data_IF_968418111865
#
_entry.id   IF_968418111865
#
_cell.length_a   1.000
_cell.length_b   1.000
_cell.length_c   1.000
_cell.angle_alpha   90.00
_cell.angle_beta   90.00
_cell.angle_gamma   90.00
#
_symmetry.space_group_name_H-M   'P 1'
#
loop_
_entity.id
_entity.type
_entity.pdbx_description
1 polymer ?
#
# COMPACT_ATOMS: atom_id res chain seq x y z
N UNK A 1 18.28 -3.39 11.02
CA UNK A 1 17.35 -3.64 9.76
C UNK A 1 17.41 -3.49 8.48
N UNK A 2 17.76 -2.25 8.27
CA UNK A 2 17.65 -1.39 6.34
C UNK A 2 18.80 -2.63 6.13
N UNK A 3 19.90 -2.84 6.84
CA UNK A 3 21.08 -3.27 6.85
C UNK A 3 20.73 -4.83 6.70
N UNK A 4 19.82 -5.57 6.90
CA UNK A 4 19.65 -6.97 6.87
C UNK A 4 19.38 -7.62 8.50
N UNK A 5 19.68 -6.93 9.39
CA UNK A 5 19.62 -7.23 11.17
C UNK A 5 18.18 -7.34 10.91
N UNK A 6 17.55 -8.78 11.64
CA UNK A 6 16.28 -8.79 12.45
C UNK A 6 15.86 -8.60 13.84
N UNK A 7 14.63 -8.37 14.03
CA UNK A 7 14.15 -8.09 15.37
C UNK A 7 14.92 -6.79 16.58
N UNK A 8 15.41 -6.12 16.09
CA UNK A 8 15.65 -4.98 16.35
C UNK A 8 14.57 -3.88 17.27
N UNK A 9 13.67 -3.27 16.39
CA UNK A 9 12.81 -2.70 16.61
C UNK A 9 11.82 -3.51 16.60
N UNK A 10 11.19 -4.60 15.81
CA UNK A 10 10.40 -5.28 15.79
C UNK A 10 10.26 -6.83 15.71
N UNK A 11 9.51 -8.11 16.05
CA UNK A 11 9.96 -9.13 16.25
C UNK A 11 9.25 -9.72 14.84
N UNK A 12 8.10 -8.91 14.08
CA UNK A 12 7.66 -9.20 12.53
C UNK A 12 8.65 -8.76 11.45
N UNK A 13 8.74 -9.98 10.78
CA UNK A 13 8.83 -10.00 9.34
C UNK A 13 8.76 -8.73 8.61
N UNK A 14 9.99 -7.86 8.25
CA UNK A 14 9.14 -6.79 7.40
C UNK A 14 9.16 -7.08 5.84
N UNK A 15 8.54 -6.85 5.57
CA UNK A 15 8.22 -6.75 4.26
C UNK A 15 8.54 -5.82 2.99
N UNK A 16 8.73 -4.71 3.57
CA UNK A 16 9.11 -3.64 3.03
C UNK A 16 9.23 -2.16 3.83
N UNK A 17 10.27 -1.13 3.29
CA UNK A 17 10.23 -0.16 4.43
C UNK A 17 9.16 0.91 3.77
N UNK A 18 8.17 1.53 3.96
CA UNK A 18 7.73 2.67 4.10
C UNK A 18 8.29 3.81 3.83
N UNK A 19 8.57 4.57 2.76
CA UNK A 19 9.14 5.81 2.31
C UNK A 19 7.69 6.86 2.87
N UNK A 20 8.50 7.97 3.79
CA UNK A 20 7.36 8.79 3.87
C UNK A 20 7.37 10.38 3.05
N UNK A 21 6.31 11.21 2.96
CA UNK A 21 6.95 12.55 2.28
C UNK A 21 7.63 13.19 3.18
N UNK A 22 7.88 12.86 4.42
CA UNK A 22 8.68 13.72 5.37
C UNK A 22 9.98 13.52 5.41
N UNK A 23 10.81 14.82 5.04
CA UNK A 23 12.51 14.16 5.14
C UNK A 23 13.28 14.68 6.67
N UNK A 24 14.15 14.47 7.23
CA UNK A 24 15.14 14.65 7.66
C UNK A 24 16.47 14.42 7.33
N UNK A 25 16.80 15.24 6.07
CA UNK A 25 17.88 15.44 5.04
C UNK A 25 17.73 13.96 4.23
N UNK A 26 16.86 13.17 4.56
CA UNK A 26 17.19 11.60 4.22
C UNK A 26 15.61 11.13 4.53
N UNK A 27 14.94 10.63 3.15
CA UNK A 27 13.36 10.14 3.82
C UNK A 27 13.60 9.15 4.21
N UNK A 28 12.50 9.34 5.44
CA UNK A 28 12.03 8.63 6.52
C UNK A 28 11.54 7.04 6.03
N UNK A 29 12.48 6.34 6.88
CA UNK A 29 11.90 4.45 6.66
C UNK A 29 11.26 3.88 7.56
N UNK A 30 9.92 3.66 7.25
CA UNK A 30 9.20 2.77 8.15
C UNK A 30 8.52 1.14 8.22
N UNK A 31 9.09 0.52 9.41
CA UNK A 31 9.44 -0.43 8.75
C UNK A 31 8.11 -1.54 8.83
N UNK A 32 7.49 -2.05 7.53
CA UNK A 32 6.15 -2.75 7.13
C UNK A 32 6.43 -3.89 7.77
N UNK A 33 5.53 -4.82 8.40
CA UNK A 33 4.67 -6.27 8.74
C UNK A 33 3.97 -6.78 7.62
N UNK A 34 3.22 -7.92 7.54
CA UNK A 34 2.31 -8.06 7.27
C UNK A 34 1.21 -7.83 8.07
N UNK A 35 1.29 -7.99 9.60
CA UNK A 35 0.46 -7.69 10.44
C UNK A 35 -0.32 -6.38 9.99
N UNK A 36 1.12 -5.34 9.88
CA UNK A 36 0.63 -3.71 9.71
C UNK A 36 -0.13 -3.23 8.79
N UNK A 37 0.38 -3.80 7.98
CA UNK A 37 -0.29 -3.69 6.32
C UNK A 37 -1.68 -4.14 6.36
N UNK A 38 -2.22 -5.32 6.76
CA UNK A 38 -3.30 -6.03 6.80
C UNK A 38 -4.09 -5.04 7.91
N UNK A 39 -4.14 -4.59 8.91
CA UNK A 39 -4.81 -3.44 9.55
C UNK A 39 -5.06 -2.07 8.67
N UNK A 40 -4.11 -1.73 8.29
CA UNK A 40 -4.32 -0.84 7.04
C UNK A 40 -5.48 -0.77 6.26
N UNK A 41 -5.12 -2.15 5.05
CA UNK A 41 -6.42 -3.00 4.33
C UNK A 41 -7.48 -2.85 5.33
N UNK A 42 -8.22 -3.23 6.32
CA UNK A 42 -8.69 -3.65 6.40
C UNK A 42 -9.51 -2.56 7.40
N UNK A 43 -8.95 -0.88 7.53
CA UNK A 43 -9.56 0.14 8.01
C UNK A 43 -10.26 0.56 6.20
N UNK A 44 -9.22 0.36 4.73
CA UNK A 44 -10.10 1.02 3.71
C UNK A 44 -10.74 -0.13 3.52
N UNK A 45 -10.69 -1.43 3.50
CA UNK A 45 -12.13 -2.14 3.17
C UNK A 45 -13.45 -1.69 3.55
N UNK A 46 -12.91 -1.41 4.98
CA UNK A 46 -14.81 -1.54 5.88
C UNK A 46 -14.82 -0.17 6.00
N UNK A 47 -14.10 0.82 6.48
CA UNK A 47 -14.50 2.02 6.88
C UNK A 47 -14.94 2.89 5.62
N UNK A 48 -14.34 2.98 4.21
CA UNK A 48 -14.68 3.28 3.23
C UNK A 48 -16.06 3.03 2.83
N UNK A 49 -15.74 1.59 2.77
CA UNK A 49 -17.27 0.68 2.15
C UNK A 49 -18.27 1.46 3.05
N UNK A 50 -18.59 1.35 4.46
CA UNK A 50 -19.18 1.85 5.29
C UNK A 50 -19.66 3.45 4.91
N UNK A 51 -18.76 3.66 4.99
CA UNK A 51 -19.01 5.56 5.13
C UNK A 51 -19.96 5.56 3.60
N UNK A 52 -19.10 5.27 2.28
CA UNK A 52 -19.72 5.40 1.06
C UNK A 52 -21.09 4.95 1.39
N UNK A 53 -21.71 3.61 1.90
CA UNK A 53 -22.94 3.31 1.97
C UNK A 53 -23.90 4.27 2.80
N UNK A 54 -23.45 4.59 3.72
CA UNK A 54 -24.22 5.51 4.26
C UNK A 54 -24.81 6.78 4.10
N UNK A 55 -23.56 7.55 3.15
CA UNK A 55 -24.23 8.56 2.30
C UNK A 55 -24.56 8.41 1.20
N UNK A 56 -24.08 7.19 0.39
CA UNK A 56 -24.29 7.13 -1.11
C UNK A 56 -25.36 6.26 -1.60
N UNK A 57 -25.40 5.53 -0.22
CA UNK A 57 -26.56 4.51 -0.73
C UNK A 57 -27.63 4.47 -1.81
N UNK A 58 -28.05 5.91 -2.35
CA UNK A 58 -29.64 5.91 -3.01
C UNK A 58 -29.04 5.73 -4.37
N UNK A 59 -27.76 6.38 -4.47
CA UNK A 59 -27.58 6.35 -5.74
C UNK A 59 -25.80 5.42 -6.43
N UNK A 60 -25.82 4.07 -5.61
CA UNK A 60 -25.13 3.16 -5.61
C UNK A 60 -25.33 2.45 -7.02
N UNK A 61 -24.13 2.15 -7.30
CA UNK A 61 -24.28 1.46 -8.50
C UNK A 61 -22.99 0.19 -8.56
N UNK A 62 -22.91 -0.98 -9.10
CA UNK A 62 -21.98 -1.62 -9.08
C UNK A 62 -20.84 -1.68 -10.21
N UNK A 63 -20.71 -0.52 -10.67
CA UNK A 63 -19.53 0.21 -11.33
C UNK A 63 -18.07 0.13 -10.56
N UNK A 64 -17.23 0.21 -12.18
CA UNK A 64 -15.82 0.60 -11.54
C UNK A 64 -15.15 1.73 -11.16
N UNK A 65 -14.47 1.99 -10.32
CA UNK A 65 -14.12 3.31 -9.87
C UNK A 65 -13.08 3.74 -10.87
N UNK A 66 -13.00 5.34 -11.62
CA UNK A 66 -11.32 5.20 -11.89
C UNK A 66 -10.36 5.31 -10.90
N UNK A 67 -9.72 4.72 -11.02
CA UNK A 67 -7.81 4.93 -10.36
C UNK A 67 -6.89 5.38 -10.80
N UNK A 68 -6.28 6.38 -10.29
CA UNK A 68 -5.09 6.87 -10.61
C UNK A 68 -4.13 6.82 -10.05
N UNK A 69 -2.92 6.15 -10.33
CA UNK A 69 -2.15 5.52 -9.07
C UNK A 69 -1.06 4.94 -9.79
N UNK A 70 0.18 5.36 -9.08
CA UNK A 70 1.92 4.86 -9.12
C UNK A 70 2.02 3.84 -7.86
N UNK A 71 2.52 2.82 -8.51
CA UNK A 71 2.90 1.89 -7.26
C UNK A 71 4.21 1.13 -7.81
N UNK A 72 5.13 2.45 -8.23
CA UNK A 72 6.55 1.76 -8.69
C UNK A 72 6.83 1.21 -6.99
N UNK A 73 7.86 0.57 -7.28
CA UNK A 73 9.41 0.46 -6.06
C UNK A 73 9.89 1.47 -6.30
N UNK A 74 10.91 1.78 -5.51
CA UNK A 74 11.49 3.03 -5.42
C UNK A 74 13.21 2.64 -5.31
N UNK A 75 13.55 1.64 -4.28
CA UNK A 75 14.76 1.51 -4.19
C UNK A 75 14.20 -0.07 -3.51
N UNK A 76 15.84 -0.61 -2.86
CA UNK A 76 16.15 -1.17 -1.94
C UNK A 76 16.56 -1.19 -0.95
N UNK A 77 16.68 -2.07 0.22
CA UNK A 77 17.37 -1.58 1.44
C UNK A 77 18.99 -2.62 1.26
N UNK A 78 20.40 -1.86 1.64
CA UNK A 78 21.07 -3.11 1.98
C UNK A 78 21.38 -3.91 1.95
N UNK A 79 20.16 -4.63 3.10
CA UNK A 79 19.61 -5.70 2.75
C UNK A 79 18.68 -6.51 2.13
N UNK A 80 18.54 -5.76 0.91
CA UNK A 80 17.88 -6.09 0.24
C UNK A 80 16.07 -6.30 0.02
N UNK A 81 15.78 -5.45 1.48
CA UNK A 81 14.12 -5.55 1.59
C UNK A 81 13.81 -4.04 0.43
N UNK A 82 12.81 -4.45 0.10
CA UNK A 82 11.92 -3.12 -0.47
C UNK A 82 11.82 -2.01 0.64
N UNK A 83 12.14 -0.97 -0.57
CA UNK A 83 11.69 0.46 -0.29
C UNK A 83 10.48 1.12 -1.34
N UNK A 84 8.99 1.33 -0.86
CA UNK A 84 7.98 1.59 -1.99
C UNK A 84 7.31 2.53 -1.10
N UNK A 85 6.01 3.49 -1.59
CA UNK A 85 4.82 3.88 -0.78
C UNK A 85 3.89 2.73 0.16
N UNK A 86 3.21 3.51 1.45
CA UNK A 86 2.34 2.69 2.01
C UNK A 86 1.71 2.02 0.57
N UNK A 87 0.89 2.94 -0.28
CA UNK A 87 -0.48 2.49 -1.05
C UNK A 87 0.70 1.52 -2.65
N UNK A 88 2.06 1.42 -2.80
CA UNK A 88 2.16 0.66 -3.12
C UNK A 88 2.53 -0.61 -2.86
N UNK A 89 2.44 -0.68 -1.78
CA UNK A 89 2.12 -1.71 -0.73
C UNK A 89 1.25 -2.52 -0.43
N UNK A 90 0.33 -1.57 -0.44
CA UNK A 90 -1.28 -2.31 -0.48
C UNK A 90 -1.30 -2.62 -1.77
N UNK A 91 -1.42 -1.95 -2.75
CA UNK A 91 -1.91 -1.66 -4.22
C UNK A 91 -1.47 -3.55 -4.68
N UNK A 92 0.23 -3.59 -4.42
CA UNK A 92 0.46 -4.59 -5.12
C UNK A 92 0.18 -6.46 -3.64
N UNK A 93 -0.51 -5.69 -2.79
CA UNK A 93 -1.21 -7.05 -2.37
C UNK A 93 -2.74 -7.47 -2.58
N UNK A 94 -3.22 -6.10 -3.26
CA UNK A 94 -4.46 -6.90 -3.67
C UNK A 94 -5.05 -6.55 -5.31
N UNK A 95 -3.64 -7.01 -5.93
CA UNK A 95 -3.66 -6.91 -7.78
C UNK A 95 -4.57 -7.86 -8.15
N UNK A 96 -4.99 -9.15 -8.07
CA UNK A 96 -5.89 -9.69 -8.55
C UNK A 96 -7.63 -9.01 -8.12
N UNK A 97 -7.66 -8.36 -7.73
CA UNK A 97 -8.70 -7.84 -6.61
C UNK A 97 -9.04 -6.35 -7.76
N UNK A 98 -8.06 -5.81 -8.11
CA UNK A 98 -8.10 -4.84 -8.90
C UNK A 98 -8.85 -4.65 -9.77
N UNK A 99 -9.24 -5.36 -10.84
CA UNK A 99 -9.64 -5.92 -11.89
C UNK A 99 -11.22 -5.49 -11.70
N UNK A 100 -11.77 -5.74 -10.64
CA UNK A 100 -12.71 -5.99 -10.40
C UNK A 100 -13.57 -4.85 -9.97
N UNK A 101 -12.25 -3.89 -9.35
CA UNK A 101 -13.07 -2.38 -8.19
C UNK A 101 -12.72 -1.50 -9.57
N UNK A 102 -11.86 -1.48 -10.57
CA UNK A 102 -11.11 -0.29 -11.26
C UNK A 102 -10.94 -0.74 -12.37
N UNK A 103 -11.42 0.55 -13.19
CA UNK A 103 -10.99 0.47 -14.48
C UNK A 103 -9.69 0.24 -15.09
N UNK A 104 -8.61 0.91 -14.48
CA UNK A 104 -7.27 1.18 -14.64
C UNK A 104 -6.56 -0.72 -14.41
N UNK A 105 -6.15 -1.08 -15.68
CA UNK A 105 -5.42 -2.03 -15.56
C UNK A 105 -4.18 -1.53 -14.69
N UNK A 106 -3.63 -2.98 -13.99
CA UNK A 106 -2.67 -2.92 -13.04
C UNK A 106 -1.16 -2.38 -13.34
N UNK A 107 -1.45 -3.27 -14.99
CA UNK A 107 -0.11 -2.79 -15.46
C UNK A 107 0.47 -1.24 -16.02
N UNK A 108 -0.87 -0.13 -16.41
CA UNK A 108 -0.86 1.22 -16.40
C UNK A 108 -0.31 1.76 -15.37
N UNK A 109 -0.23 0.74 -13.53
CA UNK A 109 0.21 1.88 -12.61
C UNK A 109 1.68 1.47 -12.09
N UNK A 110 2.43 0.71 -12.92
CA UNK A 110 4.10 0.26 -12.70
C UNK A 110 4.70 1.15 -14.20
N UNK A 111 3.86 1.50 -15.20
CA UNK A 111 4.38 2.74 -15.70
C UNK A 111 5.51 3.58 -15.47
N UNK A 112 6.65 4.16 -15.56
CA UNK A 112 7.70 5.37 -14.87
C UNK A 112 7.96 6.20 -16.30
#
# INVERSE_FOLDING_TARGET
MANGEKNILITGKVEYFGHTSGTTGKQKLIPVTKRTKMKGAKYMALLITRFSYNNLKEDWNYGKGLMIADIVMSTYTKGGIPICSATSGGINGIKTLLPYLYTSPYEVMKIK
#
